data_IF_039292863931
#
_entry.id   IF_039292863931
#
_cell.length_a   1.000
_cell.length_b   1.000
_cell.length_c   1.000
_cell.angle_alpha   90.00
_cell.angle_beta   90.00
_cell.angle_gamma   90.00
#
_symmetry.space_group_name_H-M   'P 1'
#
loop_
_entity.id
_entity.type
_entity.pdbx_description
1 polymer ?
#
# COMPACT_ATOMS: atom_id res chain seq x y z
N UNK A 1 -26.77 61.33 -2.30
CA UNK A 1 -26.56 59.95 -3.41
C UNK A 1 -25.44 59.25 -2.63
N UNK A 2 -25.49 58.64 -1.36
CA UNK A 2 -24.59 57.79 -0.80
C UNK A 2 -25.43 56.91 -0.10
N UNK A 3 -26.39 56.66 0.13
CA UNK A 3 -26.92 55.18 0.33
C UNK A 3 -26.96 54.06 -0.56
N UNK A 4 -26.62 54.28 -1.76
CA UNK A 4 -26.91 53.50 -2.95
C UNK A 4 -25.50 52.71 -2.82
N UNK A 5 -24.79 52.95 -2.84
CA UNK A 5 -23.15 52.34 -2.61
C UNK A 5 -23.18 51.25 -1.48
N UNK A 6 -23.54 51.66 -0.34
CA UNK A 6 -23.24 50.64 1.11
C UNK A 6 -24.25 49.63 0.85
N UNK A 7 -24.91 49.19 0.09
CA UNK A 7 -26.42 48.14 0.02
C UNK A 7 -25.62 47.75 -1.02
N UNK A 8 -25.01 47.52 -2.10
CA UNK A 8 -24.25 46.63 -2.59
C UNK A 8 -22.83 45.69 -2.10
N UNK A 9 -22.31 46.20 -1.31
CA UNK A 9 -21.28 46.07 -0.23
C UNK A 9 -21.46 44.62 0.90
N UNK A 10 -22.87 44.96 1.01
CA UNK A 10 -23.10 44.07 2.03
C UNK A 10 -23.82 42.66 1.69
N UNK A 11 -24.41 42.31 0.24
CA UNK A 11 -25.07 41.42 -0.37
C UNK A 11 -23.61 40.26 -0.90
N UNK A 12 -23.02 41.29 -1.57
CA UNK A 12 -22.13 40.51 -2.01
C UNK A 12 -21.31 39.72 -1.96
N UNK A 13 -21.21 39.46 -0.09
CA UNK A 13 -20.49 38.52 0.75
C UNK A 13 -21.63 37.23 1.40
N UNK A 14 -22.69 36.81 0.64
CA UNK A 14 -23.58 35.44 0.74
C UNK A 14 -23.66 34.76 -0.23
N UNK A 15 -22.85 34.45 -1.40
CA UNK A 15 -23.10 33.94 -2.43
C UNK A 15 -21.42 32.60 -2.69
N UNK A 16 -20.92 33.10 -2.40
CA UNK A 16 -19.48 31.82 -2.17
C UNK A 16 -19.42 30.96 -0.92
N UNK A 17 -20.85 30.43 -0.41
CA UNK A 17 -20.76 29.03 0.40
C UNK A 17 -21.18 27.94 -1.05
N UNK A 18 -20.33 27.78 -2.36
CA UNK A 18 -20.63 27.28 -3.13
C UNK A 18 -19.95 25.61 -2.48
N UNK A 19 -20.63 24.86 -2.03
CA UNK A 19 -20.50 23.23 -2.23
C UNK A 19 -18.86 23.09 -2.07
N UNK A 20 -18.70 22.86 -0.58
CA UNK A 20 -17.49 21.86 0.19
C UNK A 20 -17.95 20.88 0.35
N UNK A 21 -18.20 19.80 -0.75
CA UNK A 21 -18.55 18.60 -0.50
C UNK A 21 -18.07 17.93 0.37
N UNK A 22 -17.81 17.43 1.35
CA UNK A 22 -17.01 16.20 2.10
C UNK A 22 -16.91 15.01 0.95
N UNK A 23 -15.32 15.21 0.24
CA UNK A 23 -15.43 13.52 -0.08
C UNK A 23 -15.46 12.95 1.42
N UNK A 24 -16.43 11.90 0.50
CA UNK A 24 -16.85 10.44 1.52
C UNK A 24 -15.42 10.34 1.17
N UNK A 25 -14.45 10.38 2.28
CA UNK A 25 -13.55 9.37 2.68
C UNK A 25 -14.08 7.83 3.17
N UNK A 26 -14.04 6.52 2.25
CA UNK A 26 -14.23 5.04 2.48
C UNK A 26 -13.64 5.57 3.41
N UNK A 27 -14.41 4.99 4.97
CA UNK A 27 -13.81 4.82 6.04
C UNK A 27 -13.80 2.93 6.21
N UNK A 28 -12.99 2.38 5.39
CA UNK A 28 -13.65 1.09 5.47
C UNK A 28 -12.60 0.44 4.21
N UNK A 29 -11.95 0.86 3.79
CA UNK A 29 -11.00 0.57 2.93
C UNK A 29 -9.86 -0.64 4.57
N UNK A 30 -9.80 -2.11 4.20
CA UNK A 30 -8.95 -2.86 5.33
C UNK A 30 -7.53 -1.89 4.97
N UNK A 31 -6.78 -1.48 5.58
CA UNK A 31 -5.20 -1.40 5.78
C UNK A 31 -4.93 -3.06 5.21
N UNK A 32 -4.65 -3.39 4.13
CA UNK A 32 -3.92 -3.85 3.43
C UNK A 32 -2.35 -3.79 3.91
N UNK A 33 -2.31 -4.23 4.94
CA UNK A 33 -0.92 -3.57 5.34
C UNK A 33 0.10 -4.47 4.10
N UNK A 34 -0.09 -4.11 2.78
CA UNK A 34 0.97 -4.48 1.95
C UNK A 34 2.37 -3.40 2.12
N UNK A 35 3.42 -4.52 2.69
CA UNK A 35 4.76 -4.31 2.63
C UNK A 35 5.10 -3.62 0.89
N UNK A 36 5.05 -2.45 0.51
CA UNK A 36 5.57 -2.02 -0.47
C UNK A 36 7.19 -2.65 -0.98
N UNK A 37 6.86 -3.26 -1.48
CA UNK A 37 8.39 -4.00 -2.00
C UNK A 37 9.27 -2.82 -2.67
N UNK A 38 10.37 -2.02 -2.56
CA UNK A 38 11.03 -1.31 -2.70
C UNK A 38 11.50 -1.24 -4.24
N UNK A 39 11.20 -0.55 -4.74
CA UNK A 39 10.94 -0.92 -6.40
C UNK A 39 10.20 -0.65 -7.57
N UNK A 40 8.61 -0.51 -6.87
CA UNK A 40 7.11 -0.82 -7.88
C UNK A 40 7.26 0.54 -7.72
N UNK A 41 7.52 1.55 -7.09
CA UNK A 41 7.20 3.18 -7.44
C UNK A 41 7.64 3.87 -9.06
N UNK A 42 7.74 3.48 -9.77
CA UNK A 42 8.10 3.51 -11.31
C UNK A 42 7.13 3.90 -12.42
N UNK A 43 5.91 2.58 -12.40
CA UNK A 43 5.17 2.53 -12.99
C UNK A 43 3.61 2.73 -13.25
N UNK A 44 3.65 3.37 -12.05
CA UNK A 44 2.02 4.14 -11.84
C UNK A 44 1.30 2.92 -11.41
N UNK A 45 1.57 1.60 -11.31
CA UNK A 45 0.97 0.56 -10.89
C UNK A 45 1.07 0.24 -9.08
N UNK A 46 -0.60 0.13 -8.85
CA UNK A 46 -0.66 -0.42 -7.19
C UNK A 46 -0.02 -1.21 -7.16
N UNK A 47 0.86 -1.10 -5.64
CA UNK A 47 1.47 -1.91 -4.83
C UNK A 47 0.97 -4.02 -4.64
N UNK A 48 1.62 -4.61 -5.19
CA UNK A 48 0.93 -6.13 -4.91
C UNK A 48 1.50 -6.19 -3.49
N UNK A 49 0.35 -6.96 -3.07
CA UNK A 49 0.46 -7.65 -1.66
C UNK A 49 0.48 -8.93 -1.64
N UNK A 50 0.96 -9.42 -0.51
CA UNK A 50 0.30 -11.15 0.08
C UNK A 50 -0.05 -10.90 0.37
N UNK A 51 -1.74 -10.92 0.03
CA UNK A 51 -3.28 -11.09 1.17
C UNK A 51 -2.97 -12.64 1.80
N UNK A 52 -3.39 -12.52 3.21
CA UNK A 52 -3.48 -13.52 3.76
C UNK A 52 -4.70 -14.89 2.96
N UNK A 53 -6.02 -14.24 2.36
CA UNK A 53 -6.84 -14.87 1.65
C UNK A 53 -6.06 -15.75 0.98
N UNK A 54 -4.98 -15.29 -0.03
CA UNK A 54 -4.59 -16.27 -1.13
C UNK A 54 -3.16 -16.01 -1.25
N UNK A 55 -2.82 -16.16 -0.01
CA UNK A 55 -1.14 -16.14 0.70
C UNK A 55 -0.26 -16.99 -0.56
N UNK A 56 -0.46 -18.33 -1.22
CA UNK A 56 -0.03 -19.16 -2.10
C UNK A 56 0.34 -18.79 -3.14
N UNK A 57 -1.09 -18.23 -4.01
CA UNK A 57 -0.91 -17.66 -5.13
C UNK A 57 0.18 -16.33 -5.33
N UNK A 58 -0.46 -15.48 -4.28
CA UNK A 58 0.14 -14.22 -4.34
C UNK A 58 1.84 -14.47 -3.65
N UNK A 59 2.06 -15.22 -2.77
CA UNK A 59 3.31 -15.35 -2.66
C UNK A 59 4.29 -15.65 -4.12
N UNK A 60 3.43 -17.09 -4.49
CA UNK A 60 4.45 -17.56 -5.99
C UNK A 60 4.62 -16.80 -6.86
N UNK A 61 3.53 -15.77 -7.32
CA UNK A 61 4.11 -14.22 -7.84
C UNK A 61 5.15 -13.55 -7.58
N UNK A 62 5.32 -13.18 -5.91
CA UNK A 62 6.08 -12.53 -5.82
C UNK A 62 7.58 -13.22 -5.71
N UNK A 63 7.76 -14.31 -5.66
CA UNK A 63 8.75 -15.07 -5.47
C UNK A 63 9.30 -15.09 -6.77
N UNK A 64 8.56 -15.48 -7.87
CA UNK A 64 8.67 -14.78 -9.34
C UNK A 64 9.10 -14.08 -9.77
N UNK A 65 8.62 -13.08 -9.32
CA UNK A 65 8.85 -11.47 -9.94
C UNK A 65 9.95 -11.20 -9.28
N UNK A 66 10.36 -11.15 -8.34
CA UNK A 66 11.67 -11.42 -7.15
C UNK A 66 12.69 -11.61 -7.68
N UNK A 67 12.70 -13.05 -8.47
CA UNK A 67 13.75 -13.75 -9.08
C UNK A 67 14.26 -13.21 -10.34
N UNK A 68 13.80 -13.19 -10.93
CA UNK A 68 12.88 -12.41 -12.47
C UNK A 68 14.31 -11.09 -11.94
N UNK A 69 13.54 -10.00 -11.07
CA UNK A 69 14.23 -8.76 -10.92
C UNK A 69 16.16 -8.60 -10.71
N UNK A 70 16.04 -9.99 -9.85
CA UNK A 70 17.12 -10.02 -9.13
C UNK A 70 18.35 -11.23 -10.63
N UNK A 71 17.81 -11.73 -11.01
CA UNK A 71 18.39 -12.83 -12.01
C UNK A 71 18.91 -14.09 -12.02
N UNK A 72 17.36 -14.19 -10.43
CA UNK A 72 17.75 -15.97 -9.97
C UNK A 72 16.93 -16.71 -10.58
N UNK A 73 17.39 -17.77 -10.05
CA UNK A 73 16.13 -19.09 -10.65
C UNK A 73 15.08 -18.83 -10.02
N UNK A 74 14.04 -19.16 -9.87
CA UNK A 74 12.87 -18.60 -9.42
C UNK A 74 12.80 -20.24 -8.25
N UNK A 75 13.17 -21.37 -8.74
CA UNK A 75 13.57 -22.54 -7.66
C UNK A 75 14.15 -22.51 -6.61
N UNK A 76 14.87 -21.91 -7.48
CA UNK A 76 16.71 -21.61 -6.14
C UNK A 76 16.01 -20.51 -5.01
N UNK A 77 15.54 -19.48 -5.16
CA UNK A 77 14.71 -18.37 -4.14
C UNK A 77 13.88 -19.08 -3.63
N UNK A 78 12.81 -19.99 -4.31
CA UNK A 78 11.66 -20.36 -3.19
C UNK A 78 12.47 -21.29 -2.41
N UNK A 79 13.40 -22.06 -2.61
CA UNK A 79 14.17 -23.33 -1.82
C UNK A 79 14.96 -22.30 -0.27
N UNK A 80 15.36 -21.16 -0.77
CA UNK A 80 16.28 -20.52 0.04
C UNK A 80 15.03 -19.80 1.05
N UNK A 81 13.95 -19.22 0.70
CA UNK A 81 13.16 -18.72 1.85
C UNK A 81 12.35 -20.34 2.84
N UNK A 82 12.19 -21.63 1.65
CA UNK A 82 11.43 -22.44 2.84
C UNK A 82 11.90 -22.89 3.54
N UNK A 83 13.17 -22.89 3.30
CA UNK A 83 14.54 -23.47 4.74
C UNK A 83 14.80 -22.98 5.40
N UNK A 84 14.55 -21.21 5.61
CA UNK A 84 14.48 -20.56 6.67
C UNK A 84 13.08 -20.36 7.44
N UNK A 85 12.37 -20.40 6.81
CA UNK A 85 10.50 -20.33 7.62
C UNK A 85 9.77 -21.37 7.16
N UNK A 86 9.91 -22.12 5.48
CA UNK A 86 8.81 -22.93 5.63
C UNK A 86 7.80 -22.19 5.18
N UNK A 87 8.25 -20.67 4.29
CA UNK A 87 7.21 -19.72 3.97
C UNK A 87 6.64 -19.36 5.13
N UNK A 88 6.70 -19.06 6.74
CA UNK A 88 5.89 -18.66 7.68
C UNK A 88 6.13 -17.17 7.39
N UNK A 89 5.34 -16.09 7.59
CA UNK A 89 5.41 -14.82 7.60
C UNK A 89 5.68 -14.36 8.82
N UNK A 90 5.21 -14.85 9.68
CA UNK A 90 5.40 -14.52 10.87
C UNK A 90 6.33 -15.60 12.06
N UNK A 91 6.64 -16.42 11.30
CA UNK A 91 8.35 -16.63 12.08
C UNK A 91 9.08 -16.13 13.04
N UNK A 92 9.28 -16.62 14.40
CA UNK A 92 10.39 -15.89 14.89
C UNK A 92 11.29 -17.04 15.44
N UNK A 93 12.35 -16.77 15.34
CA UNK A 93 13.70 -17.95 15.94
C UNK A 93 13.73 -17.21 17.22
N UNK A 94 14.61 -18.52 17.98
CA UNK A 94 14.91 -18.15 19.38
C UNK A 94 16.47 -17.41 19.58
N UNK A 95 16.50 -16.68 18.35
CA UNK A 95 17.66 -16.10 18.21
C UNK A 95 17.07 -14.40 18.03
N UNK A 96 16.10 -14.16 17.82
CA UNK A 96 15.08 -13.12 17.59
C UNK A 96 14.99 -12.90 15.99
N UNK A 97 16.06 -13.78 14.88
CA UNK A 97 15.46 -13.83 13.38
C UNK A 97 13.87 -14.03 13.31
N UNK A 98 13.47 -12.74 12.57
CA UNK A 98 11.82 -12.32 12.40
C UNK A 98 11.46 -12.72 11.01
N UNK A 99 10.01 -13.51 10.19
CA UNK A 99 9.68 -13.10 9.11
C UNK A 99 10.23 -14.85 7.77
N UNK A 100 9.69 -14.04 7.30
CA UNK A 100 9.46 -15.23 5.66
C UNK A 100 11.32 -16.12 5.56
N UNK A 101 11.89 -14.80 5.61
CA UNK A 101 13.48 -14.88 5.32
C UNK A 101 14.64 -15.26 6.06
N UNK A 102 13.85 -14.69 7.88
CA UNK A 102 14.85 -15.04 8.49
C UNK A 102 15.88 -14.23 9.03
N UNK A 103 15.97 -13.19 8.90
CA UNK A 103 17.51 -11.99 8.48
C UNK A 103 17.45 -11.50 10.43
N UNK A 104 18.25 -11.70 10.34
CA UNK A 104 19.22 -11.38 11.61
C UNK A 104 19.10 -9.67 12.11
#
# INVERSE_FOLDING_TARGET
MSALRLLCVFFALAAFAGAMMPACADPAAPAVACERIAGQAQDGRAPRCIASADFDRDLCQAIDRLAERQSLPPGFFARLIWRESRFDPNAVSPKGAEGIAQFD
#
